data_IF_665676335761
#
_entry.id   IF_665676335761
#
_cell.length_a   1.000
_cell.length_b   1.000
_cell.length_c   1.000
_cell.angle_alpha   90.00
_cell.angle_beta   90.00
_cell.angle_gamma   90.00
#
_symmetry.space_group_name_H-M   'P 1'
#
loop_
_entity.id
_entity.type
_entity.pdbx_description
1 polymer ?
#
# COMPACT_ATOMS: atom_id res chain seq x y z
N UNK A 1 -5.58 0.16 -5.94
CA UNK A 1 -4.99 0.40 -7.74
C UNK A 1 -5.64 0.06 -8.72
N UNK A 2 -6.67 -1.46 -9.07
CA UNK A 2 -7.08 -1.77 -9.84
C UNK A 2 -8.93 -1.16 -10.07
N UNK A 3 -9.06 -0.72 -8.87
CA UNK A 3 -10.25 0.22 -8.34
C UNK A 3 -10.38 1.60 -8.16
N UNK A 4 -8.75 1.64 -8.25
CA UNK A 4 -8.42 3.52 -8.05
C UNK A 4 -8.02 3.83 -9.71
N UNK A 5 -7.51 3.44 -10.24
CA UNK A 5 -7.03 3.83 -11.81
C UNK A 5 -8.59 3.92 -12.30
N UNK A 6 -9.30 3.63 -12.94
CA UNK A 6 -10.61 3.89 -13.11
C UNK A 6 -11.39 5.07 -12.60
N UNK A 7 -11.41 5.16 -11.62
CA UNK A 7 -12.22 6.60 -10.87
C UNK A 7 -11.33 7.50 -10.99
N UNK A 8 -9.95 7.45 -11.21
CA UNK A 8 -9.00 8.31 -11.51
C UNK A 8 -9.63 9.48 -12.88
N UNK A 9 -9.15 8.24 -13.47
CA UNK A 9 -9.64 8.52 -14.69
C UNK A 9 -10.92 9.41 -15.15
N UNK A 10 -12.02 8.74 -14.56
CA UNK A 10 -13.33 9.18 -14.45
C UNK A 10 -13.08 11.00 -14.16
N UNK A 11 -11.88 11.91 -13.83
CA UNK A 11 -12.29 13.03 -13.51
C UNK A 11 -11.79 13.47 -14.96
N UNK A 12 -10.82 12.92 -15.81
CA UNK A 12 -10.73 12.91 -17.19
C UNK A 12 -11.44 12.92 -18.42
N UNK A 13 -12.65 11.64 -18.16
CA UNK A 13 -13.31 11.14 -19.00
C UNK A 13 -14.51 11.31 -18.19
N UNK A 14 -15.19 11.88 -17.27
CA UNK A 14 -16.64 11.54 -16.86
C UNK A 14 -17.44 10.64 -17.89
N UNK A 15 -17.50 11.08 -19.35
CA UNK A 15 -18.91 10.28 -20.08
C UNK A 15 -18.21 8.71 -20.33
N UNK A 16 -17.14 8.00 -19.96
CA UNK A 16 -16.48 7.37 -20.28
C UNK A 16 -17.70 6.09 -19.64
N UNK A 17 -18.42 6.54 -19.04
CA UNK A 17 -19.47 5.35 -18.16
C UNK A 17 -20.13 4.68 -19.34
N UNK A 18 -20.46 3.64 -19.62
CA UNK A 18 -21.40 2.92 -20.34
C UNK A 18 -21.55 1.29 -20.17
N UNK A 19 -22.57 0.89 -20.80
CA UNK A 19 -23.16 -0.18 -20.17
C UNK A 19 -23.18 -0.42 -19.03
N UNK A 20 -23.91 -0.16 -17.85
CA UNK A 20 -24.26 -1.00 -17.04
C UNK A 20 -24.26 -1.96 -16.09
N UNK A 21 -23.62 -2.60 -15.65
CA UNK A 21 -23.77 -3.97 -15.54
C UNK A 21 -24.44 -4.56 -14.02
N UNK A 22 -24.47 -4.34 -12.67
CA UNK A 22 -25.18 -4.25 -11.66
C UNK A 22 -24.72 -2.99 -10.65
N UNK A 23 -25.63 -3.29 -9.56
CA UNK A 23 -25.13 -2.46 -8.51
C UNK A 23 -24.42 -2.89 -7.41
N UNK A 24 -23.62 -2.40 -6.60
CA UNK A 24 -23.09 -3.04 -5.47
C UNK A 24 -23.15 -2.00 -4.48
N UNK A 25 -23.62 -2.31 -3.03
CA UNK A 25 -23.63 -0.98 -2.22
C UNK A 25 -23.87 0.16 -2.38
N UNK A 26 -24.64 0.22 -3.07
CA UNK A 26 -25.43 1.59 -3.95
C UNK A 26 -24.53 2.32 -4.72
N UNK A 27 -23.23 1.67 -5.11
CA UNK A 27 -22.79 2.08 -6.55
C UNK A 27 -23.22 1.47 -7.98
N UNK A 28 -23.29 1.93 -9.08
CA UNK A 28 -23.58 1.63 -10.27
C UNK A 28 -22.53 0.82 -10.79
N UNK A 29 -21.94 -0.22 -11.02
CA UNK A 29 -20.99 -0.47 -11.55
C UNK A 29 -21.03 -0.81 -13.01
N UNK A 30 -20.36 0.08 -14.17
CA UNK A 30 -20.40 0.61 -15.46
C UNK A 30 -19.20 -0.56 -16.39
N UNK A 31 -19.70 -1.25 -17.28
CA UNK A 31 -18.73 -2.27 -18.06
C UNK A 31 -17.45 -2.06 -18.63
N UNK A 32 -17.91 -0.38 -19.12
CA UNK A 32 -16.11 0.40 -19.46
C UNK A 32 -15.46 0.90 -18.37
N UNK A 33 -15.99 1.30 -16.99
CA UNK A 33 -15.25 1.51 -15.70
C UNK A 33 -14.47 0.20 -15.39
N UNK A 34 -14.90 -0.66 -15.45
CA UNK A 34 -14.80 -1.85 -14.38
C UNK A 34 -13.59 -2.49 -15.76
N UNK A 35 -13.75 -2.86 -17.23
CA UNK A 35 -12.82 -2.60 -17.90
C UNK A 35 -11.26 -2.33 -18.13
N UNK A 36 -11.47 -0.58 -17.87
CA UNK A 36 -10.58 -0.22 -17.77
C UNK A 36 -9.38 -0.63 -16.55
N UNK A 37 -10.17 -1.04 -15.33
CA UNK A 37 -9.35 -1.64 -13.81
C UNK A 37 -8.86 -3.12 -14.61
N UNK A 38 -9.09 -3.68 -15.13
CA UNK A 38 -9.53 -5.34 -15.35
C UNK A 38 -8.12 -5.11 -16.65
N UNK A 39 -8.12 -3.71 -17.27
CA UNK A 39 -6.99 -3.55 -18.51
C UNK A 39 -5.75 -3.51 -17.68
N UNK A 40 -6.25 -2.79 -16.72
CA UNK A 40 -5.00 -1.89 -15.80
C UNK A 40 -4.23 -3.52 -15.35
N UNK A 41 -4.50 -4.06 -14.51
CA UNK A 41 -4.44 -5.29 -13.62
C UNK A 41 -4.31 -6.30 -14.35
N UNK A 42 -4.00 -6.82 -15.86
CA UNK A 42 -3.69 -7.40 -16.72
C UNK A 42 -2.66 -7.01 -17.11
N UNK A 43 -2.40 -5.23 -17.34
CA UNK A 43 -1.17 -4.80 -17.77
C UNK A 43 0.05 -4.99 -17.01
N UNK A 44 -0.22 -4.64 -15.97
CA UNK A 44 0.47 -4.73 -14.35
C UNK A 44 0.76 -6.30 -14.12
N UNK A 45 0.30 -6.84 -14.38
CA UNK A 45 0.12 -8.77 -14.15
C UNK A 45 1.52 -9.27 -15.08
N UNK A 46 0.92 -8.61 -16.00
CA UNK A 46 2.06 -8.80 -17.36
C UNK A 46 3.47 -8.44 -17.38
N UNK A 47 3.97 -7.06 -17.01
CA UNK A 47 4.81 -6.52 -16.55
C UNK A 47 5.47 -7.42 -15.38
N UNK A 48 5.12 -7.15 -14.52
CA UNK A 48 5.57 -7.75 -13.48
C UNK A 48 6.26 -9.75 -13.46
N UNK A 49 4.81 -10.62 -14.42
CA UNK A 49 5.62 -11.67 -14.79
C UNK A 49 6.52 -11.79 -15.51
N UNK A 50 6.42 -10.79 -17.28
CA UNK A 50 7.70 -11.05 -17.55
C UNK A 50 9.40 -10.66 -17.39
N UNK A 51 9.00 -9.40 -16.14
CA UNK A 51 10.36 -9.21 -15.35
C UNK A 51 10.35 -7.79 -14.88
N UNK A 52 11.60 -8.56 -13.72
CA UNK A 52 12.14 -7.10 -12.99
C UNK A 52 12.60 -5.89 -13.80
N UNK A 53 13.27 -6.23 -14.56
CA UNK A 53 13.68 -4.81 -15.65
C UNK A 53 13.08 -4.25 -16.21
N UNK A 54 11.49 -5.07 -16.83
CA UNK A 54 10.71 -3.92 -17.44
C UNK A 54 9.93 -3.17 -16.07
N UNK A 55 9.70 -3.94 -15.23
CA UNK A 55 8.86 -3.34 -14.20
C UNK A 55 9.72 -2.05 -13.68
N UNK A 56 11.10 -1.93 -13.83
CA UNK A 56 11.95 -1.14 -12.54
C UNK A 56 12.26 0.30 -13.86
N UNK A 57 12.17 -0.11 -15.21
CA UNK A 57 11.82 0.89 -16.06
C UNK A 57 10.98 1.68 -16.15
N UNK A 58 10.01 0.72 -16.04
CA UNK A 58 8.56 1.51 -16.05
C UNK A 58 8.28 2.42 -14.47
N UNK A 59 8.36 2.04 -13.40
CA UNK A 59 8.79 2.58 -11.84
C UNK A 59 9.51 3.63 -12.36
N UNK A 60 10.72 3.97 -12.70
CA UNK A 60 11.70 4.67 -12.56
C UNK A 60 10.85 6.13 -13.83
N UNK A 61 10.29 6.09 -14.85
CA UNK A 61 9.95 6.80 -16.02
C UNK A 61 8.75 7.24 -15.43
N UNK A 62 7.77 6.42 -14.87
CA UNK A 62 6.62 6.80 -13.89
C UNK A 62 6.77 7.96 -12.53
N UNK A 63 8.14 7.36 -11.70
CA UNK A 63 8.53 8.28 -10.78
C UNK A 63 9.01 9.72 -11.25
N UNK A 64 9.55 9.07 -12.39
CA UNK A 64 9.82 11.04 -12.62
C UNK A 64 9.08 12.07 -13.27
N UNK A 65 7.88 11.32 -13.93
CA UNK A 65 7.17 11.58 -14.23
C UNK A 65 5.81 12.52 -13.17
N UNK A 66 5.81 11.91 -12.19
CA UNK A 66 5.11 11.85 -11.10
C UNK A 66 5.99 13.06 -10.37
N UNK A 67 7.13 12.93 -10.02
CA UNK A 67 7.91 14.24 -9.29
C UNK A 67 7.89 15.53 -10.34
N UNK A 68 7.67 15.16 -11.56
CA UNK A 68 7.81 16.51 -12.32
C UNK A 68 6.58 17.74 -12.41
N UNK A 69 5.27 16.58 -12.86
CA UNK A 69 3.99 17.13 -11.78
C UNK A 69 4.43 17.87 -10.72
N UNK A 70 4.36 16.99 -9.55
CA UNK A 70 4.63 17.43 -8.41
C UNK A 70 5.59 18.81 -8.01
N UNK A 71 6.37 18.98 -8.83
CA UNK A 71 7.43 20.14 -9.03
C UNK A 71 6.57 21.31 -9.92
N UNK A 72 6.00 20.73 -10.78
CA UNK A 72 4.78 21.70 -11.32
C UNK A 72 3.96 22.30 -10.27
N UNK A 73 2.98 21.78 -9.67
CA UNK A 73 2.30 21.81 -8.37
C UNK A 73 2.54 22.71 -7.48
N UNK A 74 3.94 22.21 -7.23
CA UNK A 74 4.73 22.96 -5.63
C UNK A 74 5.54 24.43 -6.34
N UNK A 75 5.49 24.75 -7.68
CA UNK A 75 6.09 25.73 -8.46
C UNK A 75 4.67 26.63 -8.22
N UNK A 76 3.48 26.01 -9.11
CA UNK A 76 1.73 26.76 -8.68
C UNK A 76 1.98 27.75 -7.55
N UNK A 77 2.07 27.12 -6.05
CA UNK A 77 1.91 27.40 -5.30
C UNK A 77 2.60 28.72 -4.94
N UNK A 78 3.87 28.67 -5.17
CA UNK A 78 4.73 29.92 -5.35
C UNK A 78 4.09 31.69 -6.09
N UNK A 79 3.46 30.99 -7.35
CA UNK A 79 3.27 32.11 -8.77
C UNK A 79 1.57 32.08 -8.17
N UNK A 80 0.93 31.67 -7.91
CA UNK A 80 -0.77 31.53 -8.17
C UNK A 80 -1.49 31.04 -6.36
N UNK A 81 -0.41 30.62 -5.22
CA UNK A 81 -0.47 30.56 -4.00
C UNK A 81 -1.18 32.54 -2.94
N UNK A 82 -2.32 31.82 -2.12
CA UNK A 82 -2.55 32.41 -1.30
C UNK A 82 -2.41 32.09 -0.07
N UNK A 83 -1.94 32.91 0.85
CA UNK A 83 -1.55 32.27 2.10
C UNK A 83 -2.95 32.30 3.26
N UNK A 84 -3.76 32.93 2.89
CA UNK A 84 -4.85 33.42 3.21
C UNK A 84 -5.89 32.74 3.50
N UNK A 85 -5.52 31.18 2.08
CA UNK A 85 -6.18 29.90 1.92
C UNK A 85 -5.67 29.09 3.09
N UNK A 86 -4.68 29.19 3.57
CA UNK A 86 -4.35 28.44 4.81
C UNK A 86 -4.41 28.85 6.11
N UNK A 87 -5.11 30.08 6.30
CA UNK A 87 -5.89 29.97 7.75
C UNK A 87 -7.63 29.73 7.66
N UNK A 88 -7.59 29.27 9.07
CA UNK A 88 -7.31 28.89 10.13
C UNK A 88 -6.19 28.01 9.75
N UNK A 89 -4.50 27.86 9.93
CA UNK A 89 -3.89 26.27 9.81
C UNK A 89 -4.34 25.09 10.51
N UNK A 90 -5.45 25.07 11.41
CA UNK A 90 -5.94 24.08 12.29
C UNK A 90 -7.58 24.20 12.64
N UNK A 91 -8.46 22.96 12.21
CA UNK A 91 -9.72 23.56 12.18
C UNK A 91 -9.48 21.61 12.65
N UNK A 92 -11.19 21.36 13.49
CA UNK A 92 -11.66 20.16 14.06
C UNK A 92 -10.90 19.96 15.31
N UNK A 93 -9.72 20.52 15.88
CA UNK A 93 -9.42 20.22 17.31
C UNK A 93 -9.04 18.94 17.65
N UNK A 94 -8.76 17.99 18.76
CA UNK A 94 -8.61 16.54 18.97
C UNK A 94 -9.01 15.87 17.65
N UNK A 95 -10.57 16.35 16.77
CA UNK A 95 -11.07 15.10 16.41
C UNK A 95 -10.40 15.07 15.21
N UNK A 96 -10.08 16.79 14.35
CA UNK A 96 -9.67 16.85 13.47
C UNK A 96 -7.91 15.73 13.01
N UNK A 97 -7.58 16.49 13.88
CA UNK A 97 -6.43 15.59 14.47
C UNK A 97 -6.49 13.81 14.09
N UNK A 98 -7.39 13.53 14.95
CA UNK A 98 -7.73 11.62 15.02
C UNK A 98 -8.05 11.41 13.58
N UNK A 99 -8.81 12.25 12.66
CA UNK A 99 -9.55 12.04 11.74
C UNK A 99 -8.85 12.02 10.49
N UNK A 100 -7.44 12.92 10.42
CA UNK A 100 -6.26 12.50 9.93
C UNK A 100 -5.18 11.22 10.21
N UNK A 101 -5.51 11.01 11.14
CA UNK A 101 -5.10 9.75 11.67
C UNK A 101 -5.04 8.55 11.27
N UNK A 102 -6.81 8.24 11.21
CA UNK A 102 -7.20 7.16 10.49
C UNK A 102 -6.86 6.74 9.32
N UNK A 103 -6.28 7.97 8.44
CA UNK A 103 -5.60 8.04 6.54
C UNK A 103 -4.27 7.74 6.90
N UNK A 104 -3.33 7.79 7.95
CA UNK A 104 -1.92 7.81 8.09
C UNK A 104 -1.80 6.06 7.77
N UNK A 105 -2.09 4.83 8.51
CA UNK A 105 -1.61 3.64 8.20
C UNK A 105 -1.52 3.14 6.61
N UNK A 106 -2.42 3.80 5.99
CA UNK A 106 -2.81 3.29 4.96
C UNK A 106 -2.26 4.44 3.85
N UNK A 107 -1.74 5.27 3.84
CA UNK A 107 -1.00 6.07 3.28
C UNK A 107 0.24 6.03 2.95
N UNK A 108 0.96 5.43 4.06
CA UNK A 108 2.61 5.08 4.51
C UNK A 108 2.83 3.75 4.18
N UNK A 109 1.98 3.18 4.00
CA UNK A 109 2.25 1.55 3.37
C UNK A 109 2.73 1.30 2.17
N UNK A 110 3.89 0.42 1.99
CA UNK A 110 4.50 0.33 0.93
C UNK A 110 6.23 0.38 0.84
N UNK A 111 6.77 1.09 1.80
CA UNK A 111 7.77 1.42 2.71
C UNK A 111 8.40 -0.05 2.95
N UNK A 112 7.62 -1.33 3.48
CA UNK A 112 8.01 -2.53 3.27
C UNK A 112 8.43 -3.41 2.40
N UNK A 113 8.02 -2.75 0.77
CA UNK A 113 8.56 -3.57 -0.12
C UNK A 113 9.98 -3.65 -0.52
N UNK A 114 10.82 -2.48 0.01
CA UNK A 114 11.71 -2.57 0.08
C UNK A 114 13.15 -3.73 0.65
N UNK A 115 12.69 -3.95 1.70
CA UNK A 115 13.16 -5.44 2.33
C UNK A 115 12.78 -6.28 1.93
N UNK A 116 11.23 -6.49 1.35
CA UNK A 116 10.58 -7.64 0.77
C UNK A 116 11.68 -8.15 -0.52
N UNK A 117 12.13 -7.39 -1.26
CA UNK A 117 12.84 -7.00 -2.79
C UNK A 117 14.47 -7.13 -1.81
N UNK A 118 14.65 -7.62 -0.66
CA UNK A 118 16.42 -7.36 -1.02
C UNK A 118 17.22 -8.07 -1.04
N UNK A 119 16.90 -9.08 -1.38
CA UNK A 119 17.54 -10.01 -2.05
C UNK A 119 18.26 -10.13 -3.58
N UNK A 120 17.23 -9.12 -4.25
CA UNK A 120 17.59 -8.62 -5.63
C UNK A 120 18.13 -7.28 -5.60
N UNK A 121 18.23 -6.37 -4.45
CA UNK A 121 19.04 -4.90 -4.70
C UNK A 121 20.57 -5.62 -4.51
N UNK A 122 21.43 -4.63 -5.41
CA UNK A 122 22.42 -4.93 -5.04
C UNK A 122 23.39 -3.93 -4.58
N UNK A 123 22.91 -3.46 -3.24
CA UNK A 123 23.06 -2.91 -2.16
C UNK A 123 23.93 -3.39 -0.47
N UNK A 124 24.66 -3.00 -0.02
CA UNK A 124 25.03 -3.63 1.42
C UNK A 124 23.70 -2.98 2.30
N UNK A 125 23.20 -4.61 3.08
CA UNK A 125 22.38 -4.69 4.06
C UNK A 125 21.94 -3.43 5.14
N UNK A 126 23.07 -2.68 5.60
CA UNK A 126 23.05 -1.45 6.33
C UNK A 126 22.79 -0.29 5.50
N UNK A 127 22.42 -0.11 4.14
CA UNK A 127 22.37 1.06 3.58
C UNK A 127 20.61 0.49 3.18
N UNK A 128 20.44 -0.42 2.63
CA UNK A 128 18.75 -0.41 2.86
C UNK A 128 18.40 -0.25 3.84
N UNK A 129 18.46 -0.66 4.84
CA UNK A 129 18.06 -0.39 6.02
C UNK A 129 17.65 1.67 6.56
N UNK A 130 18.50 2.05 6.00
CA UNK A 130 18.68 3.42 5.84
C UNK A 130 17.89 4.10 4.93
N UNK A 131 17.79 3.30 3.92
CA UNK A 131 16.59 3.79 2.89
C UNK A 131 15.46 3.75 3.19
N UNK A 132 15.20 2.66 4.14
CA UNK A 132 13.83 2.59 4.68
C UNK A 132 13.23 3.74 5.28
N UNK A 133 14.45 4.03 6.29
CA UNK A 133 14.15 5.09 6.70
C UNK A 133 13.97 6.63 6.45
N UNK A 134 15.00 7.10 5.29
CA UNK A 134 14.79 7.75 4.10
C UNK A 134 13.85 8.06 3.45
N UNK A 135 13.06 6.83 3.12
CA UNK A 135 11.85 6.85 2.32
C UNK A 135 10.73 7.11 2.95
N UNK A 136 10.44 6.69 4.21
CA UNK A 136 9.25 7.08 5.03
C UNK A 136 9.70 8.67 5.25
N UNK A 137 10.86 9.39 5.70
CA UNK A 137 11.49 10.80 5.44
C UNK A 137 10.38 11.67 4.37
N UNK A 138 10.72 11.13 3.82
CA UNK A 138 10.82 11.49 2.49
C UNK A 138 9.06 11.66 1.92
N UNK A 139 8.77 10.76 2.31
CA UNK A 139 7.31 10.90 2.14
C UNK A 139 6.25 11.92 2.84
N UNK A 140 6.92 11.54 4.22
CA UNK A 140 6.48 12.90 5.35
C UNK A 140 6.24 13.85 4.47
N UNK A 141 7.30 15.24 4.31
CA UNK A 141 7.65 15.79 3.65
C UNK A 141 6.94 16.25 2.31
N UNK A 142 6.91 15.09 1.46
CA UNK A 142 6.78 14.96 0.25
C UNK A 142 4.63 15.17 0.57
N UNK A 143 3.93 14.39 1.38
CA UNK A 143 2.99 14.56 1.73
C UNK A 143 2.73 16.37 2.72
N UNK A 144 3.26 16.85 3.60
CA UNK A 144 2.99 17.91 3.84
C UNK A 144 3.69 19.08 2.76
N UNK A 145 4.42 18.98 2.34
CA UNK A 145 4.52 20.08 0.94
C UNK A 145 3.37 19.77 0.06
N UNK A 146 2.95 19.21 -0.47
CA UNK A 146 1.63 18.74 -1.00
C UNK A 146 -0.04 19.49 -0.56
N UNK A 147 0.43 19.09 0.97
CA UNK A 147 -1.45 19.45 1.54
C UNK A 147 -0.69 20.84 2.04
N UNK A 148 0.10 21.46 2.14
CA UNK A 148 0.37 23.36 2.14
C UNK A 148 0.03 23.94 0.59
N UNK A 149 0.92 23.24 -0.40
CA UNK A 149 0.32 23.87 -1.55
C UNK A 149 -0.93 23.55 -1.94
N UNK A 150 -1.80 22.47 -1.75
CA UNK A 150 -3.29 22.61 -2.00
C UNK A 150 -3.99 23.36 -1.18
N UNK A 151 -3.46 23.66 0.43
CA UNK A 151 -4.45 24.47 1.12
C UNK A 151 -3.75 25.98 0.71
N UNK A 152 -2.87 26.42 -0.20
CA UNK A 152 -2.52 27.72 -0.88
C UNK A 152 -3.19 27.71 -2.17
N UNK A 153 -3.83 27.00 -2.24
CA UNK A 153 -4.50 26.82 -4.40
C UNK A 153 -5.65 27.35 -3.50
N UNK A 154 -6.79 27.16 -2.45
CA UNK A 154 -8.70 27.09 -2.87
C UNK A 154 -8.75 27.64 -1.19
N UNK A 155 -10.15 28.23 -1.35
CA UNK A 155 -10.89 28.69 -0.16
C UNK A 155 -11.04 27.19 0.61
N UNK A 156 -11.21 26.89 1.99
CA UNK A 156 -11.10 25.61 2.65
C UNK A 156 -12.85 25.05 2.52
N UNK A 157 -13.97 25.61 2.33
CA UNK A 157 -14.79 25.22 1.55
C UNK A 157 -15.00 25.08 0.46
N UNK A 158 -14.65 25.47 0.02
CA UNK A 158 -14.17 24.88 -1.62
C UNK A 158 -13.55 23.69 -1.51
N UNK A 159 -12.40 23.56 -1.24
CA UNK A 159 -11.39 22.31 -0.70
C UNK A 159 -12.28 21.03 -0.03
N UNK A 160 -13.01 21.67 0.49
CA UNK A 160 -13.95 20.68 1.76
C UNK A 160 -15.23 19.52 0.47
N UNK A 161 -15.59 21.06 -0.68
CA UNK A 161 -16.50 20.47 -1.29
C UNK A 161 -15.83 20.04 -2.73
N UNK A 162 -14.84 20.06 -3.02
CA UNK A 162 -13.60 19.07 -3.98
C UNK A 162 -13.99 17.53 -4.36
N UNK A 163 -14.56 16.77 -5.27
CA UNK A 163 -13.86 15.53 -5.09
C UNK A 163 -12.30 15.09 -5.64
N UNK A 164 -11.46 16.67 -5.77
CA UNK A 164 -10.05 16.19 -6.68
C UNK A 164 -9.11 17.33 -6.33
N UNK A 165 -9.51 17.57 -4.42
CA UNK A 165 -9.07 18.98 -4.38
C UNK A 165 -7.51 19.13 -4.92
N UNK A 166 -6.73 18.39 -4.92
CA UNK A 166 -4.95 18.24 -5.49
C UNK A 166 -5.19 18.67 -7.00
N UNK A 167 -6.36 18.32 -7.81
CA UNK A 167 -6.24 18.75 -9.25
C UNK A 167 -7.04 19.97 -9.26
N UNK A 168 -8.45 20.61 -8.64
CA UNK A 168 -8.56 21.46 -9.06
C UNK A 168 -7.93 22.74 -8.93
N UNK A 169 -7.19 22.28 -6.72
CA UNK A 169 -6.08 23.25 -6.79
C UNK A 169 -5.01 23.68 -7.82
N UNK A 170 -4.60 22.95 -8.37
CA UNK A 170 -3.47 22.96 -9.20
C UNK A 170 -4.29 23.20 -10.64
N UNK A 171 -5.45 23.16 -10.86
CA UNK A 171 -6.03 24.49 -12.14
C UNK A 171 -6.19 25.73 -11.53
N UNK A 172 -6.77 26.19 -10.41
CA UNK A 172 -6.67 27.02 -9.74
C UNK A 172 -5.29 27.83 -9.78
N UNK A 173 -4.39 27.49 -9.48
CA UNK A 173 -2.56 27.75 -9.28
C UNK A 173 -2.34 28.46 -10.02
N UNK A 174 -2.56 28.03 -11.41
CA UNK A 174 -2.30 28.04 -13.18
C UNK A 174 -2.99 28.85 -13.88
N UNK A 175 -4.65 29.14 -13.26
CA UNK A 175 -5.91 29.13 -14.02
C UNK A 175 -5.94 28.61 -15.19
N UNK A 176 -6.12 27.23 -14.88
CA UNK A 176 -6.25 26.83 -16.39
C UNK A 176 -6.23 24.92 -15.77
N UNK A 177 -7.26 24.41 -16.51
CA UNK A 177 -7.70 23.05 -16.46
C UNK A 177 -7.19 22.25 -16.88
N UNK A 178 -6.19 22.70 -17.69
CA UNK A 178 -5.08 21.64 -18.51
C UNK A 178 -4.19 20.93 -17.01
N UNK A 179 -3.74 21.96 -16.52
CA UNK A 179 -2.53 21.91 -15.37
C UNK A 179 -3.33 20.97 -14.38
N UNK A 180 -4.60 20.82 -13.63
CA UNK A 180 -5.57 19.86 -13.34
C UNK A 180 -4.82 18.57 -13.80
N UNK A 181 -5.97 18.70 -15.28
CA UNK A 181 -5.74 16.74 -15.91
C UNK A 181 -4.08 16.35 -16.14
N UNK A 182 -3.37 17.52 -16.33
CA UNK A 182 -1.46 17.50 -15.73
C UNK A 182 -1.73 16.40 -14.31
N UNK A 183 -2.06 17.09 -13.73
CA UNK A 183 -1.96 16.56 -12.43
C UNK A 183 -2.65 15.08 -11.99
N UNK A 184 -4.10 14.87 -12.75
CA UNK A 184 -4.53 13.77 -12.85
C UNK A 184 -3.40 12.70 -13.36
N UNK A 185 -2.56 13.22 -14.47
CA UNK A 185 -2.31 12.02 -15.18
C UNK A 185 -0.72 11.77 -14.36
N UNK A 186 -0.36 12.70 -13.56
CA UNK A 186 0.78 12.34 -12.55
C UNK A 186 0.09 11.48 -11.49
N UNK A 187 -1.18 11.77 -10.70
CA UNK A 187 -1.78 11.04 -9.98
C UNK A 187 -2.11 9.44 -10.47
N UNK A 188 -2.53 9.32 -11.46
CA UNK A 188 -2.48 7.72 -12.46
C UNK A 188 -1.33 7.18 -12.21
N UNK A 189 -0.28 7.72 -12.45
CA UNK A 189 1.22 7.59 -12.50
C UNK A 189 1.61 7.39 -11.12
N UNK A 190 1.27 7.80 -10.03
CA UNK A 190 1.19 7.44 -8.94
C UNK A 190 0.67 6.23 -8.12
N UNK A 191 -0.53 5.85 -8.75
CA UNK A 191 -1.61 4.95 -8.31
C UNK A 191 -0.47 3.33 -9.36
N UNK A 192 -0.32 3.47 -10.77
CA UNK A 192 0.20 2.46 -11.25
C UNK A 192 2.12 2.39 -10.63
N UNK A 193 3.01 3.47 -10.08
CA UNK A 193 4.05 2.81 -9.37
C UNK A 193 3.88 2.15 -7.85
N UNK A 194 2.88 2.82 -7.60
CA UNK A 194 1.96 1.73 -6.17
C UNK A 194 1.94 0.45 -6.33
N UNK A 195 1.01 0.56 -7.79
CA UNK A 195 0.59 -1.04 -7.34
C UNK A 195 1.50 -1.86 -7.91
N UNK A 196 2.44 -1.41 -9.26
CA UNK A 196 3.64 -2.31 -9.66
C UNK A 196 4.77 -2.51 -8.27
N UNK A 197 4.68 -1.79 -7.43
CA UNK A 197 5.57 -1.57 -6.10
C UNK A 197 4.65 -2.98 -5.07
N UNK A 198 3.44 -2.85 -4.97
CA UNK A 198 2.93 -3.74 -4.27
C UNK A 198 2.97 -5.34 -4.96
N UNK A 199 2.80 -5.32 -6.20
CA UNK A 199 2.67 -6.62 -7.35
C UNK A 199 3.96 -7.26 -7.14
N UNK A 200 5.12 -6.44 -6.66
CA UNK A 200 6.71 -7.18 -6.78
C UNK A 200 6.37 -7.65 -5.54
N UNK A 201 6.48 -7.00 -3.85
CA UNK A 201 7.11 -6.88 -3.06
C UNK A 201 5.74 -8.29 -2.68
N UNK A 202 4.84 -8.21 -2.92
CA UNK A 202 3.50 -9.26 -2.24
C UNK A 202 4.12 -10.60 -2.97
N UNK A 203 4.27 -10.53 -4.48
CA UNK A 203 4.79 -11.95 -4.73
C UNK A 203 6.07 -12.65 -4.54
N UNK A 204 7.00 -11.70 -3.99
CA UNK A 204 8.41 -12.23 -3.26
C UNK A 204 7.97 -12.44 -2.05
N UNK A 205 6.99 -11.89 -0.81
CA UNK A 205 6.50 -12.29 0.20
C UNK A 205 5.91 -13.79 0.12
N UNK A 206 4.91 -14.02 -0.81
CA UNK A 206 4.41 -15.18 -0.75
C UNK A 206 4.83 -16.62 -1.28
N UNK A 207 5.70 -16.30 -2.50
CA UNK A 207 7.26 -17.07 -3.01
C UNK A 207 8.05 -17.10 -1.54
N UNK A 208 8.62 -16.47 -0.66
CA UNK A 208 8.99 -16.74 0.55
C UNK A 208 8.71 -17.37 1.58
N UNK A 209 7.36 -17.30 1.64
CA UNK A 209 6.40 -17.98 2.67
C UNK A 209 6.20 -19.59 2.15
N UNK A 210 5.97 -19.80 0.75
CA UNK A 210 6.03 -20.41 0.31
C UNK A 210 7.11 -21.41 0.14
N UNK A 211 8.35 -21.27 0.32
CA UNK A 211 9.33 -21.85 0.47
C UNK A 211 9.52 -22.10 1.58
N UNK A 212 9.35 -21.78 2.82
CA UNK A 212 9.61 -22.08 4.35
C UNK A 212 8.50 -22.85 4.37
N UNK A 213 7.60 -23.31 3.51
CA UNK A 213 6.77 -24.61 3.53
C UNK A 213 4.91 -23.50 4.47
N UNK A 214 4.92 -22.19 4.51
CA UNK A 214 3.79 -21.78 4.99
C UNK A 214 2.57 -21.26 4.30
N UNK A 215 2.85 -21.34 3.15
CA UNK A 215 1.95 -21.16 1.87
C UNK A 215 1.81 -22.81 1.18
N UNK A 216 0.91 -22.62 0.58
CA UNK A 216 1.10 -23.91 -0.71
C UNK A 216 2.39 -23.98 -1.44
N UNK A 217 3.25 -24.97 -1.94
CA UNK A 217 4.48 -25.12 -3.00
C UNK A 217 3.95 -24.65 -4.20
N UNK A 218 2.90 -24.19 -4.28
CA UNK A 218 2.67 -24.05 -6.02
C UNK A 218 2.90 -22.48 -6.13
N UNK A 219 3.22 -21.85 -5.02
CA UNK A 219 3.62 -20.07 -4.85
C UNK A 219 5.00 -19.98 -5.14
N UNK A 220 5.63 -21.16 -4.46
CA UNK A 220 6.96 -20.70 -4.08
C UNK A 220 6.98 -21.79 -6.37
N UNK A 221 6.94 -21.68 -7.16
CA UNK A 221 7.40 -22.03 -8.24
C UNK A 221 7.53 -20.90 -9.23
N UNK A 222 8.67 -20.40 -9.41
CA UNK A 222 9.79 -19.75 -10.25
C UNK A 222 9.60 -19.78 -12.15
N UNK A 223 9.49 -18.96 -12.44
CA UNK A 223 8.85 -19.07 -13.43
C UNK A 223 10.21 -19.55 -14.80
N UNK A 224 10.45 -20.68 -15.30
CA UNK A 224 12.08 -20.86 -16.06
C UNK A 224 12.31 -19.62 -16.56
N UNK A 225 12.06 -19.19 -17.91
CA UNK A 225 12.51 -18.19 -18.42
C UNK A 225 12.87 -16.54 -17.80
N UNK A 226 11.32 -16.31 -16.54
CA UNK A 226 11.59 -14.63 -16.53
C UNK A 226 12.18 -15.15 -15.12
N UNK A 227 11.77 -15.60 -14.58
CA UNK A 227 12.94 -15.91 -12.88
C UNK A 227 12.17 -15.24 -12.13
N UNK A 228 10.69 -15.03 -12.50
CA UNK A 228 9.87 -14.34 -11.63
C UNK A 228 9.34 -15.41 -10.44
N UNK A 229 8.25 -15.49 -9.52
CA UNK A 229 7.56 -16.28 -8.75
C UNK A 229 6.14 -16.38 -9.72
N UNK A 230 5.90 -16.57 -10.93
CA UNK A 230 4.98 -16.51 -12.03
C UNK A 230 3.60 -16.76 -11.44
N UNK A 231 3.20 -18.36 -10.63
CA UNK A 231 2.21 -18.25 -9.88
C UNK A 231 1.33 -17.29 -8.80
N UNK A 232 2.43 -16.69 -7.90
CA UNK A 232 2.37 -15.52 -7.14
C UNK A 232 1.57 -14.17 -8.00
N UNK A 233 2.31 -13.96 -8.86
CA UNK A 233 1.94 -13.01 -9.43
C UNK A 233 0.48 -12.77 -10.25
N UNK A 234 0.33 -14.13 -10.54
CA UNK A 234 -0.94 -14.47 -11.18
C UNK A 234 -2.07 -14.39 -10.12
N UNK A 235 -2.29 -15.18 -9.16
CA UNK A 235 -2.77 -15.17 -8.03
C UNK A 235 -3.73 -13.33 -7.90
N UNK A 236 -2.33 -12.51 -7.32
CA UNK A 236 -2.57 -11.66 -7.01
C UNK A 236 -3.04 -10.87 -8.02
N UNK A 237 -3.07 -11.15 -9.08
CA UNK A 237 -3.21 -10.31 -10.46
C UNK A 237 -5.12 -10.75 -10.75
N UNK A 238 -4.77 -12.52 -10.15
CA UNK A 238 -6.43 -12.42 -10.60
C UNK A 238 -7.33 -12.04 -9.54
N UNK A 239 -6.77 -11.69 -8.16
CA UNK A 239 -7.87 -10.97 -7.32
C UNK A 239 -7.87 -9.58 -7.69
N UNK A 240 -6.88 -9.17 -8.46
CA UNK A 240 -6.69 -7.53 -8.70
C UNK A 240 -7.73 -7.77 -10.00
N UNK A 241 -7.60 -8.05 -10.91
CA UNK A 241 -9.16 -8.22 -11.58
C UNK A 241 -10.54 -8.56 -11.34
N UNK A 242 -10.92 -8.92 -10.21
CA UNK A 242 -12.13 -8.93 -9.83
C UNK A 242 -12.24 -7.83 -9.01
N UNK A 243 -11.65 -7.14 -8.46
CA UNK A 243 -12.16 -5.71 -7.64
C UNK A 243 -12.78 -4.99 -8.49
N UNK A 244 -12.48 -4.62 -9.30
CA UNK A 244 -13.34 -3.56 -9.99
C UNK A 244 -14.91 -4.35 -10.32
N UNK A 245 -14.59 -5.07 -10.36
CA UNK A 245 -16.40 -5.99 -10.68
C UNK A 245 -16.82 -5.27 -9.34
N UNK A 246 -16.91 -5.07 -8.07
CA UNK A 246 -17.50 -4.74 -7.22
C UNK A 246 -17.51 -2.91 -6.87
N UNK A 247 -17.18 -2.41 -8.23
CA UNK A 247 -17.43 -1.00 -7.78
C UNK A 247 -16.28 -0.10 -6.84
N UNK A 248 -16.77 1.34 -6.78
CA UNK A 248 -15.87 2.18 -6.38
C UNK A 248 -15.96 1.58 -4.84
N UNK A 249 -16.89 1.33 -4.38
CA UNK A 249 -17.03 0.32 -2.78
C UNK A 249 -15.62 -0.10 -2.46
N UNK A 250 -15.39 -1.39 -3.04
CA UNK A 250 -14.40 -2.07 -3.30
C UNK A 250 -12.82 -1.71 -2.22
N UNK A 251 -12.85 -0.41 -2.98
CA UNK A 251 -11.28 0.17 -2.61
C UNK A 251 -11.60 0.77 -1.58
N UNK A 252 -12.75 1.49 -1.01
CA UNK A 252 -13.10 1.60 0.79
C UNK A 252 -13.22 0.45 1.55
N UNK A 253 -13.53 -0.83 1.33
CA UNK A 253 -13.44 -2.31 2.03
C UNK A 253 -12.20 -2.45 2.06
N UNK A 254 -11.63 -2.42 1.04
CA UNK A 254 -9.84 -3.01 1.11
C UNK A 254 -8.93 -2.31 1.66
N UNK A 255 -9.06 -0.64 1.59
CA UNK A 255 -8.44 0.20 2.67
C UNK A 255 -8.57 -0.26 3.89
N UNK A 256 -10.01 -0.26 4.39
CA UNK A 256 -10.27 0.24 5.91
C UNK A 256 -9.76 -1.38 6.57
N UNK A 257 -10.48 -2.91 5.68
CA UNK A 257 -9.94 -4.07 6.62
C UNK A 257 -8.30 -4.20 6.16
N UNK A 258 -7.88 -3.74 5.20
CA UNK A 258 -6.09 -3.63 5.21
C UNK A 258 -5.05 -2.96 5.54
N UNK A 259 -5.90 -1.51 6.17
CA UNK A 259 -5.47 -0.57 7.44
C UNK A 259 -5.40 -1.41 8.81
N UNK A 260 -6.29 -2.27 9.04
CA UNK A 260 -6.33 -2.49 10.15
C UNK A 260 -5.28 -3.68 10.22
N UNK A 261 -4.92 -4.46 9.44
CA UNK A 261 -4.13 -5.70 9.30
C UNK A 261 -2.30 -5.17 8.94
N UNK A 262 -2.28 -3.89 8.86
CA UNK A 262 -1.54 -3.65 8.95
C UNK A 262 -0.70 -3.23 9.91
N UNK A 263 -1.35 -2.58 11.02
CA UNK A 263 -1.31 -1.75 12.30
C UNK A 263 -0.99 -2.92 12.75
N UNK A 264 -1.42 -4.18 12.93
CA UNK A 264 -1.31 -5.33 13.83
C UNK A 264 -0.26 -5.82 13.28
N UNK A 265 0.07 -5.55 11.86
CA UNK A 265 1.72 -6.11 11.55
C UNK A 265 2.87 -5.53 11.83
N UNK A 266 2.31 -4.16 12.07
CA UNK A 266 3.34 -3.24 12.33
C UNK A 266 3.56 -3.35 14.16
N UNK A 267 2.25 -4.06 14.87
CA UNK A 267 2.83 -3.87 16.37
C UNK A 267 3.20 -5.33 16.34
N UNK A 268 2.90 -6.27 15.80
CA UNK A 268 3.71 -7.91 15.60
C UNK A 268 4.98 -7.37 15.59
N UNK A 269 6.52 -6.99 13.99
CA UNK A 269 7.02 -6.86 14.11
C UNK A 269 7.84 -5.79 15.16
N UNK A 270 7.58 -4.91 16.00
CA UNK A 270 7.89 -3.95 17.23
C UNK A 270 7.82 -5.20 18.26
N UNK A 271 7.06 -6.03 18.26
CA UNK A 271 7.31 -7.15 19.64
C UNK A 271 8.07 -7.92 19.24
N UNK A 272 8.29 -8.54 17.71
CA UNK A 272 8.80 -9.26 16.96
C UNK A 272 10.74 -8.50 17.64
N UNK A 273 10.97 -7.31 16.81
CA UNK A 273 12.11 -6.58 17.69
C UNK A 273 12.54 -6.38 18.72
N UNK A 274 11.62 -6.44 19.54
CA UNK A 274 11.76 -6.26 21.10
C UNK A 274 12.33 -7.44 21.30
N UNK A 275 11.74 -8.77 21.36
CA UNK A 275 11.79 -10.10 21.46
C UNK A 275 13.29 -10.99 21.01
N UNK A 276 13.78 -10.29 19.82
CA UNK A 276 14.80 -10.65 19.31
C UNK A 276 16.11 -10.23 19.93
N UNK A 277 15.90 -9.02 20.56
CA UNK A 277 17.00 -8.07 20.92
C UNK A 277 17.22 -9.03 22.67
N UNK A 278 16.50 -9.56 22.97
CA UNK A 278 16.64 -10.72 24.55
C UNK A 278 16.66 -12.01 24.14
N UNK A 279 16.56 -12.48 23.01
CA UNK A 279 16.68 -13.94 22.78
C UNK A 279 17.97 -14.27 22.03
N UNK A 280 18.30 -13.26 21.36
CA UNK A 280 18.90 -13.18 20.03
C UNK A 280 19.93 -12.14 20.37
N UNK A 281 20.61 -11.80 21.41
CA UNK A 281 21.58 -10.51 21.67
C UNK A 281 22.40 -10.73 20.49
N UNK A 282 23.69 -11.90 20.12
CA UNK A 282 24.85 -11.49 19.19
C UNK A 282 24.54 -12.07 18.11
N UNK A 283 23.01 -11.84 17.50
CA UNK A 283 22.88 -11.82 16.38
C UNK A 283 23.05 -10.86 15.28
N UNK A 284 24.04 -10.68 14.22
CA UNK A 284 24.76 -10.04 13.33
C UNK A 284 23.48 -8.77 12.86
N UNK A 285 23.35 -7.58 13.13
CA UNK A 285 22.96 -6.53 13.00
C UNK A 285 23.28 -5.25 11.76
N UNK A 286 23.35 -5.73 10.53
CA UNK A 286 24.03 -4.66 9.64
C UNK A 286 23.50 -2.98 9.40
N UNK A 287 22.26 -3.36 10.45
CA UNK A 287 21.77 -2.24 10.37
C UNK A 287 21.28 -1.94 11.85
N UNK A 288 21.22 -0.62 13.19
CA UNK A 288 20.80 -0.71 14.47
C UNK A 288 20.44 0.41 14.30
N UNK A 289 18.81 0.18 14.87
CA UNK A 289 18.43 1.63 15.24
C UNK A 289 18.79 2.51 16.71
N UNK A 290 19.33 3.86 16.29
CA UNK A 290 19.39 4.64 17.38
C UNK A 290 18.41 4.84 18.23
N UNK A 291 18.40 4.50 19.66
CA UNK A 291 17.51 4.54 20.59
C UNK A 291 17.26 3.20 21.18
N UNK A 292 17.40 2.03 20.63
CA UNK A 292 17.48 0.52 20.65
C UNK A 292 16.38 0.16 21.15
N UNK A 293 16.05 -0.59 22.70
CA UNK A 293 14.60 -0.83 22.38
C UNK A 293 13.53 -0.34 23.15
N UNK A 294 13.77 0.87 23.44
CA UNK A 294 13.12 2.49 23.88
C UNK A 294 12.34 2.49 22.66
N UNK A 295 12.86 2.75 21.52
CA UNK A 295 12.44 2.89 19.99
C UNK A 295 11.43 1.93 19.85
N UNK A 296 11.12 0.68 19.68
CA UNK A 296 10.56 -0.16 19.63
C UNK A 296 9.40 -0.19 20.42
N UNK A 297 9.72 -0.33 21.91
CA UNK A 297 8.70 0.18 22.75
C UNK A 297 7.29 1.34 22.27
N UNK A 298 8.49 1.95 22.52
CA UNK A 298 7.61 3.38 21.81
C UNK A 298 6.58 2.84 20.86
N UNK A 299 6.85 2.17 19.16
CA UNK A 299 6.48 2.01 18.11
C UNK A 299 5.13 0.84 18.69
N UNK A 300 5.62 0.02 19.92
CA UNK A 300 4.58 -0.92 19.91
C UNK A 300 3.69 -0.15 20.45
N UNK A 301 3.72 0.65 21.23
CA UNK A 301 2.69 1.34 21.77
C UNK A 301 1.76 2.38 20.85
N UNK A 302 2.57 3.26 20.25
CA UNK A 302 1.97 3.64 19.04
C UNK A 302 0.78 2.61 18.18
N UNK A 303 1.29 1.71 17.64
CA UNK A 303 1.03 1.01 16.93
C UNK A 303 -0.18 0.16 17.51
N UNK A 304 -0.09 0.05 18.84
CA UNK A 304 -1.18 -0.35 19.66
C UNK A 304 -2.56 0.94 19.70
N UNK A 305 -2.42 1.81 19.98
CA UNK A 305 -2.95 3.10 19.85
C UNK A 305 -3.64 3.54 18.07
N UNK A 306 -2.88 3.29 17.30
CA UNK A 306 -3.56 3.15 16.10
C UNK A 306 -4.65 1.91 15.79
N UNK A 307 -4.25 0.93 16.38
CA UNK A 307 -5.52 -0.50 16.18
C UNK A 307 -6.37 0.27 16.82
N UNK A 308 -6.59 0.99 18.03
CA UNK A 308 -7.68 1.31 18.58
C UNK A 308 -9.00 2.01 17.64
N UNK A 309 -7.88 2.88 17.08
CA UNK A 309 -9.00 3.70 15.88
C UNK A 309 -9.95 2.61 15.58
N UNK A 310 -9.35 1.63 15.02
CA UNK A 310 -10.81 0.83 14.08
C UNK A 310 -11.24 -0.44 14.92
N UNK A 311 -11.68 -0.26 16.19
CA UNK A 311 -13.03 -0.43 17.43
C UNK A 311 -14.04 0.12 16.90
N UNK A 312 -15.00 -0.40 17.56
CA UNK A 312 -16.18 -0.51 17.33
C UNK A 312 -16.77 0.73 18.29
N UNK A 313 -17.09 2.02 17.13
CA UNK A 313 -17.12 3.28 18.16
C UNK A 313 -16.15 4.26 17.73
N UNK A 314 -15.46 4.23 16.75
CA UNK A 314 -14.31 5.14 16.85
C UNK A 314 -14.08 5.07 15.18
N UNK A 315 -13.35 6.63 15.24
CA UNK A 315 -13.88 6.84 13.68
C UNK A 315 -13.26 6.48 12.96
N UNK A 316 -12.18 5.04 12.49
CA UNK A 316 -11.93 3.91 11.30
C UNK A 316 -12.53 2.83 11.97
N UNK A 317 -14.02 3.02 12.38
CA UNK A 317 -14.25 1.50 13.00
C UNK A 317 -15.05 0.70 11.84
N UNK A 318 -14.49 -0.42 11.37
CA UNK A 318 -14.69 -1.13 10.41
C UNK A 318 -16.44 -1.52 9.86
N UNK A 319 -16.57 -1.33 9.20
CA UNK A 319 -18.17 -1.19 8.33
C UNK A 319 -18.59 -2.72 7.97
N UNK A 320 -19.33 -2.94 9.21
CA UNK A 320 -20.56 -4.05 9.45
C UNK A 320 -21.35 -4.38 7.60
N UNK A 321 -21.15 -5.19 7.17
CA UNK A 321 -20.83 -7.06 7.15
C UNK A 321 -19.31 -6.88 6.39
N UNK A 322 -19.41 -6.08 5.62
CA UNK A 322 -18.23 -5.95 4.54
C UNK A 322 -16.91 -6.65 4.80
N UNK A 323 -16.64 -5.39 5.90
CA UNK A 323 -15.20 -5.14 6.29
C UNK A 323 -14.65 -6.35 6.84
N UNK A 324 -15.43 -6.57 8.26
CA UNK A 324 -15.15 -7.61 9.09
C UNK A 324 -15.15 -8.90 8.21
N UNK A 325 -16.22 -9.40 7.32
CA UNK A 325 -16.13 -10.46 6.23
C UNK A 325 -14.84 -11.05 5.71
N UNK A 326 -14.10 -9.63 5.00
CA UNK A 326 -12.95 -9.97 4.41
C UNK A 326 -11.98 -9.91 5.48
N UNK A 327 -11.97 -9.36 6.46
CA UNK A 327 -10.57 -9.17 7.67
C UNK A 327 -10.86 -10.77 8.30
N UNK A 328 -12.18 -11.43 8.50
CA UNK A 328 -12.55 -12.46 9.12
C UNK A 328 -11.79 -13.15 8.23
N UNK A 329 -12.33 -13.33 6.89
CA UNK A 329 -12.03 -14.57 6.21
C UNK A 329 -10.08 -14.60 5.68
N UNK A 330 -9.40 -13.36 5.73
CA UNK A 330 -8.30 -13.74 5.66
C UNK A 330 -7.50 -14.44 6.87
N UNK A 331 -7.77 -13.88 8.31
CA UNK A 331 -7.52 -14.55 9.78
C UNK A 331 -8.25 -15.39 9.79
N UNK A 332 -9.22 -16.62 9.15
CA UNK A 332 -9.34 -17.76 9.08
C UNK A 332 -8.49 -18.40 8.61
N UNK A 333 -8.16 -17.88 7.02
CA UNK A 333 -7.39 -18.77 6.16
C UNK A 333 -6.20 -18.75 6.82
N UNK A 334 -5.18 -17.44 7.50
CA UNK A 334 -4.07 -17.62 8.17
C UNK A 334 -3.72 -18.43 9.03
N UNK A 335 -5.28 -18.63 9.99
CA UNK A 335 -5.03 -19.79 11.10
C UNK A 335 -4.92 -20.67 10.31
N UNK A 336 -5.96 -21.18 9.63
CA UNK A 336 -5.96 -22.36 9.46
C UNK A 336 -4.29 -23.00 8.64
N UNK A 337 -3.79 -22.32 7.60
CA UNK A 337 -2.64 -22.77 7.22
C UNK A 337 -1.93 -23.00 8.41
N UNK A 338 -1.22 -21.38 9.26
CA UNK A 338 0.01 -21.87 10.91
C UNK A 338 -0.79 -23.11 11.48
N UNK A 339 -2.04 -23.44 11.71
CA UNK A 339 -2.57 -24.87 12.29
C UNK A 339 -1.81 -25.98 11.21
N UNK A 340 -1.89 -25.52 10.46
CA UNK A 340 -1.02 -26.97 9.46
C UNK A 340 0.04 -26.89 9.58
N UNK A 341 0.81 -25.94 10.77
CA UNK A 341 2.49 -26.27 10.20
C UNK A 341 3.08 -27.22 11.65
N UNK A 342 3.83 -27.84 11.94
CA UNK A 342 4.23 -28.45 12.78
C UNK A 342 5.15 -27.34 13.66
N UNK A 343 4.98 -27.60 15.30
CA UNK A 343 5.24 -26.68 16.26
C UNK A 343 6.97 -27.07 16.45
N UNK A 344 7.27 -25.92 16.12
CA UNK A 344 9.19 -26.02 16.51
C UNK A 344 9.40 -24.77 17.11
N UNK A 345 10.50 -25.12 17.73
CA UNK A 345 11.00 -24.53 19.22
C UNK A 345 11.88 -23.45 18.41
N UNK A 346 11.87 -22.03 18.99
CA UNK A 346 12.71 -21.08 18.50
C UNK A 346 14.35 -21.57 18.66
N UNK A 347 14.67 -20.99 17.24
CA UNK A 347 16.57 -21.02 17.23
C UNK A 347 16.94 -20.89 16.28
N UNK A 348 18.40 -20.74 15.88
CA UNK A 348 18.82 -20.56 14.54
C UNK A 348 18.49 -21.19 12.95
N UNK A 349 18.10 -22.66 13.79
CA UNK A 349 17.75 -23.73 12.95
C UNK A 349 16.32 -23.82 12.62
N UNK A 350 15.20 -23.27 12.93
CA UNK A 350 13.84 -23.23 13.21
C UNK A 350 13.25 -23.63 12.34
N UNK A 351 14.31 -22.56 10.44
CA UNK A 351 13.44 -22.67 9.33
C UNK A 351 13.81 -23.96 8.85
N UNK A 352 14.88 -24.36 8.75
CA UNK A 352 15.26 -25.65 8.39
C UNK A 352 14.67 -26.92 8.94
N UNK A 353 14.25 -26.77 10.43
CA UNK A 353 14.02 -27.59 10.93
C UNK A 353 12.17 -27.62 10.34
N UNK A 354 11.48 -26.59 10.02
CA UNK A 354 10.01 -26.08 9.41
C UNK A 354 10.31 -26.93 8.10
N UNK A 355 10.66 -26.75 7.11
CA UNK A 355 11.11 -27.26 6.00
C UNK A 355 11.10 -28.42 6.07
N UNK A 356 11.68 -28.93 7.00
CA UNK A 356 12.04 -30.65 6.80
C UNK A 356 10.96 -31.48 7.86
N UNK A 357 10.05 -30.61 8.56
CA UNK A 357 9.37 -31.51 9.43
C UNK A 357 7.65 -31.53 8.17
N UNK A 358 7.71 -30.42 7.52
CA UNK A 358 6.74 -30.43 6.57
C UNK A 358 6.92 -30.82 5.47
N UNK A 359 8.28 -31.12 4.86
CA UNK A 359 8.22 -31.90 3.66
C UNK A 359 8.20 -33.40 3.96
N UNK A 360 8.12 -33.63 5.27
CA UNK A 360 7.98 -35.24 5.92
C UNK A 360 6.27 -35.70 6.06
N UNK A 361 5.54 -34.49 6.62
CA UNK A 361 4.35 -34.66 6.48
C UNK A 361 3.30 -35.09 5.30
N UNK A 362 4.01 -33.75 4.40
CA UNK A 362 2.97 -34.43 2.76
C UNK A 362 3.88 -35.48 2.26
N UNK A 363 4.74 -36.24 2.59
CA UNK A 363 5.13 -37.80 1.62
C UNK A 363 4.15 -38.92 2.63
N UNK A 364 3.10 -38.56 3.91
CA UNK A 364 2.50 -39.92 4.43
C UNK A 364 1.15 -39.18 4.30
N UNK A 365 0.38 -38.44 3.55
CA UNK A 365 -0.51 -37.95 2.95
C UNK A 365 -0.97 -37.96 1.28
#
# INVERSE_FOLDING_TARGET
EAVALPQTLLYLAPDMLAGELWTVAGYQVYASWAAVGVVGAVAMTWLNYVGVRPAAVFQSVAVLFLLGVGALLLLGSVVGGEADNLQPLFTGGAAGVIGVLVAVPFLFVGFDVIPQSAEEINLPYRLIGKLLVISVAAATAWYVLVMVTVGSSLPQDVLAASELPTADGMSELWGSQLFGDILVLGGVAGILTSWNSFLLGASRLMYALASSGMLPRWFATVHPRYRTPGNAILFIGGLSLLAPLFGQQMLVWLVDAGGVSIVIAFFLVTVTFLVLRRREPDMERPFRVAGGPVVGALAAVLSLALAVLFLPGMPAALIWPYEWVILGAWWLAGVAMVMRLPSIGPGRHAEEELIAATRRGGASR
#
